data_IF_583111727840
#
_entry.id   IF_583111727840
#
_cell.length_a   1.000
_cell.length_b   1.000
_cell.length_c   1.000
_cell.angle_alpha   90.00
_cell.angle_beta   90.00
_cell.angle_gamma   90.00
#
_symmetry.space_group_name_H-M   'P 1'
#
loop_
_entity.id
_entity.type
_entity.pdbx_description
1 polymer ?
#
# COMPACT_ATOMS: atom_id res chain seq x y z
N UNK A 1 -17.59 -6.44 -6.59
CA UNK A 1 -16.23 -5.52 -5.51
C UNK A 1 -16.04 -4.54 -5.95
N UNK A 2 -16.45 -3.57 -4.80
CA UNK A 2 -16.39 -2.30 -4.53
C UNK A 2 -15.02 -1.48 -4.86
N UNK A 3 -15.06 -1.11 -6.34
CA UNK A 3 -13.89 -0.19 -6.88
C UNK A 3 -13.07 0.78 -6.46
N UNK A 4 -13.80 1.69 -5.80
CA UNK A 4 -12.91 2.60 -4.70
C UNK A 4 -12.28 1.51 -3.60
N UNK A 5 -12.60 0.66 -2.73
CA UNK A 5 -12.15 0.26 -1.86
C UNK A 5 -11.06 -0.55 -2.55
N UNK A 6 -11.12 -1.54 -3.73
CA UNK A 6 -9.85 -2.02 -4.04
C UNK A 6 -9.03 -0.89 -4.66
N UNK A 7 -8.91 -0.02 -5.01
CA UNK A 7 -7.87 0.99 -5.38
C UNK A 7 -7.86 2.22 -4.49
N UNK A 8 -8.16 2.13 -3.22
CA UNK A 8 -7.90 2.70 -2.17
C UNK A 8 -8.33 4.20 -2.19
N UNK A 9 -9.33 4.69 -3.20
CA UNK A 9 -9.51 5.83 -3.72
C UNK A 9 -9.67 7.26 -2.53
N UNK A 10 -10.28 7.25 -1.67
CA UNK A 10 -10.39 7.77 -0.19
C UNK A 10 -8.29 8.00 -0.05
N UNK A 11 -7.91 6.73 0.43
CA UNK A 11 -6.59 6.94 0.89
C UNK A 11 -5.58 7.59 -0.27
N UNK A 12 -5.64 7.48 -1.27
CA UNK A 12 -5.39 8.12 -2.49
C UNK A 12 -5.02 9.64 -2.16
N UNK A 13 -6.62 9.64 -2.33
CA UNK A 13 -6.66 11.31 -2.53
C UNK A 13 -6.25 12.33 -0.81
N UNK A 14 -6.31 11.67 0.29
CA UNK A 14 -5.81 12.02 1.24
C UNK A 14 -4.48 12.38 1.40
N UNK A 15 -3.61 11.63 0.37
CA UNK A 15 -1.92 11.33 0.14
C UNK A 15 -1.85 12.42 -0.71
N UNK A 16 -2.70 12.22 -1.77
CA UNK A 16 -2.10 13.91 -2.73
C UNK A 16 -2.35 15.22 -1.94
N UNK A 17 -3.29 15.30 -1.59
CA UNK A 17 -4.12 16.72 -0.81
C UNK A 17 -2.97 16.79 0.45
N UNK A 18 -2.85 16.19 1.57
CA UNK A 18 -1.74 16.34 2.42
C UNK A 18 -0.33 16.76 2.14
N UNK A 19 -0.14 15.88 1.35
CA UNK A 19 1.46 16.60 0.44
C UNK A 19 1.22 18.06 -0.50
N UNK A 20 -0.08 18.18 -0.68
CA UNK A 20 -0.28 19.69 -1.72
C UNK A 20 0.45 19.19 -2.84
N UNK A 21 0.39 17.69 -3.96
CA UNK A 21 0.57 17.35 -5.12
C UNK A 21 -0.26 18.34 -6.24
N UNK A 22 0.19 18.65 -7.01
CA UNK A 22 -0.73 19.01 -8.18
C UNK A 22 -0.24 18.37 -9.40
N UNK A 23 0.65 17.48 -9.99
CA UNK A 23 0.60 17.13 -10.87
C UNK A 23 1.24 15.13 -10.51
N UNK A 24 0.00 14.54 -10.96
CA UNK A 24 -0.27 13.00 -10.20
C UNK A 24 0.13 11.78 -11.36
N UNK A 25 0.93 11.56 -11.65
CA UNK A 25 1.16 10.47 -12.30
C UNK A 25 0.55 8.87 -12.03
N UNK A 26 -0.67 8.37 -12.43
CA UNK A 26 -1.06 7.20 -12.27
C UNK A 26 -0.60 6.03 -13.36
N UNK A 27 0.39 5.05 -12.09
CA UNK A 27 0.66 4.31 -12.74
C UNK A 27 -0.01 2.49 -12.88
N UNK A 28 -0.63 1.93 -14.14
CA UNK A 28 -1.01 0.60 -13.92
C UNK A 28 -0.50 -0.19 -14.47
N UNK A 29 -0.12 -1.86 -14.22
CA UNK A 29 0.20 -2.72 -15.43
C UNK A 29 -1.05 -2.87 -16.17
N UNK A 30 -0.91 -3.64 -16.98
CA UNK A 30 -1.78 -4.24 -18.28
C UNK A 30 -2.97 -4.65 -18.15
N UNK A 31 -3.13 -5.88 -16.42
CA UNK A 31 -4.84 -6.15 -16.79
C UNK A 31 -5.49 -5.25 -15.74
N UNK A 32 -4.99 -3.98 -15.13
CA UNK A 32 -5.46 -2.88 -14.71
C UNK A 32 -5.96 -2.03 -15.41
N UNK A 33 -5.37 -1.41 -16.39
CA UNK A 33 -5.19 -0.71 -17.23
C UNK A 33 -6.49 -0.19 -17.59
N UNK A 34 -7.60 -1.52 -17.98
CA UNK A 34 -9.29 -1.19 -18.22
C UNK A 34 -9.91 -0.65 -17.34
N UNK A 35 -9.11 -0.21 -15.99
CA UNK A 35 -9.83 0.64 -14.84
C UNK A 35 -9.50 2.20 -14.88
N UNK A 36 -8.51 2.38 -15.51
CA UNK A 36 -7.86 3.88 -15.05
C UNK A 36 -8.77 4.84 -15.26
N UNK A 37 -9.82 4.78 -16.60
CA UNK A 37 -10.83 5.42 -16.28
C UNK A 37 -11.66 6.48 -15.20
N UNK A 38 -12.16 4.91 -14.82
CA UNK A 38 -13.44 4.88 -13.29
C UNK A 38 -12.34 5.53 -11.66
N UNK A 39 -11.19 4.90 -11.95
CA UNK A 39 -9.89 5.60 -11.08
C UNK A 39 -9.77 6.74 -11.42
N UNK A 40 -9.77 7.33 -11.77
CA UNK A 40 -9.36 8.73 -12.62
C UNK A 40 -10.63 9.20 -12.05
N UNK A 41 -12.09 9.14 -12.52
CA UNK A 41 -13.21 9.57 -12.10
C UNK A 41 -13.45 9.89 -10.64
N UNK A 42 -13.52 8.37 -9.94
CA UNK A 42 -13.44 8.18 -8.52
C UNK A 42 -12.79 9.49 -7.77
N UNK A 43 -11.62 9.26 -8.06
CA UNK A 43 -10.27 10.13 -7.41
C UNK A 43 -10.99 12.02 -7.69
N UNK A 44 -10.97 12.18 -9.23
CA UNK A 44 -12.01 13.44 -9.14
C UNK A 44 -12.85 13.79 -8.34
N UNK A 45 -13.85 12.97 -8.49
CA UNK A 45 -15.07 12.84 -7.22
C UNK A 45 -14.68 13.12 -5.67
N UNK A 46 -13.07 12.46 -5.49
CA UNK A 46 -12.96 12.63 -3.89
C UNK A 46 -11.97 13.67 -3.92
N UNK A 47 -11.23 14.05 -4.82
CA UNK A 47 -10.11 15.16 -4.80
C UNK A 47 -11.13 16.65 -4.39
N UNK A 48 -12.47 16.80 -5.56
CA UNK A 48 -13.22 17.95 -5.71
C UNK A 48 -12.79 18.64 -6.54
N UNK A 49 -13.62 19.34 -7.04
CA UNK A 49 -14.05 20.63 -8.32
C UNK A 49 -13.12 21.68 -8.06
N UNK A 50 -12.78 21.89 -6.79
CA UNK A 50 -11.81 23.08 -6.76
C UNK A 50 -10.39 22.83 -6.82
N UNK A 51 -10.23 21.99 -6.65
CA UNK A 51 -8.49 21.50 -6.25
C UNK A 51 -7.49 21.47 -7.98
N UNK A 52 -6.83 22.00 -8.29
CA UNK A 52 -5.98 22.03 -9.20
C UNK A 52 -5.14 20.75 -9.44
N UNK A 53 -5.56 19.86 -9.44
CA UNK A 53 -4.56 18.66 -9.67
C UNK A 53 -4.82 17.96 -10.93
N UNK A 54 -4.07 17.91 -11.46
CA UNK A 54 -3.79 17.05 -12.64
C UNK A 54 -3.57 15.58 -12.47
N UNK A 55 -4.34 14.58 -12.68
CA UNK A 55 -3.79 13.38 -12.89
C UNK A 55 -3.55 12.70 -14.42
N UNK A 56 -2.94 12.44 -14.72
CA UNK A 56 -1.87 11.58 -15.64
C UNK A 56 -1.78 10.15 -15.44
N UNK A 57 -2.86 9.00 -16.37
CA UNK A 57 -2.75 7.60 -16.87
C UNK A 57 -1.42 7.54 -17.55
N UNK A 58 -0.12 6.83 -16.83
CA UNK A 58 0.54 6.50 -17.76
C UNK A 58 0.41 4.92 -18.49
N UNK A 59 0.60 5.81 -19.92
CA UNK A 59 0.55 3.82 -21.17
C UNK A 59 1.27 3.15 -21.39
N UNK A 60 2.72 3.65 -20.55
CA UNK A 60 3.83 2.69 -21.02
C UNK A 60 4.51 1.86 -19.83
N UNK A 61 3.87 0.72 -19.73
CA UNK A 61 4.33 0.07 -18.75
C UNK A 61 5.15 -1.52 -19.30
N UNK A 62 5.71 -1.58 -20.31
CA UNK A 62 6.17 -3.07 -21.03
C UNK A 62 7.01 -3.85 -20.68
N UNK A 63 7.62 -3.22 -19.27
CA UNK A 63 9.16 -3.52 -18.66
C UNK A 63 8.73 -3.03 -17.34
N UNK A 64 9.00 -4.45 -16.30
CA UNK A 64 9.20 -3.56 -15.31
C UNK A 64 7.95 -3.35 -13.91
N UNK A 65 7.02 -3.71 -14.79
CA UNK A 65 5.47 -3.58 -14.10
C UNK A 65 5.11 -3.50 -12.41
N UNK A 66 6.19 -4.11 -11.54
CA UNK A 66 6.36 -4.48 -10.45
C UNK A 66 7.13 -2.84 -9.93
N UNK A 67 7.94 -2.36 -10.73
CA UNK A 67 8.92 -0.97 -10.34
C UNK A 67 7.85 0.66 -10.60
N UNK A 68 8.24 1.60 -9.90
CA UNK A 68 7.62 2.66 -9.95
C UNK A 68 8.70 3.55 -11.15
N UNK A 69 7.80 4.01 -12.59
CA UNK A 69 8.77 4.62 -13.48
C UNK A 69 8.69 5.92 -13.32
N UNK A 70 9.97 6.27 -12.73
CA UNK A 70 10.35 7.78 -12.27
C UNK A 70 10.81 8.85 -13.75
N UNK A 71 11.36 7.95 -14.89
CA UNK A 71 11.54 8.50 -16.27
C UNK A 71 10.09 8.69 -16.82
N UNK A 72 9.01 8.25 -16.82
CA UNK A 72 7.77 8.00 -17.60
C UNK A 72 7.09 9.07 -16.74
N UNK A 73 7.42 9.19 -15.36
CA UNK A 73 6.51 10.57 -14.56
C UNK A 73 7.23 11.62 -14.69
N UNK A 74 8.55 11.43 -15.07
CA UNK A 74 9.43 12.91 -15.16
C UNK A 74 9.47 13.71 -16.40
N UNK A 75 8.84 13.29 -17.54
CA UNK A 75 8.35 13.47 -18.59
C UNK A 75 7.17 14.84 -18.75
N UNK A 76 6.47 14.33 -17.79
CA UNK A 76 5.23 15.14 -16.99
C UNK A 76 5.15 15.87 -15.85
N UNK A 77 6.97 16.54 -15.16
CA UNK A 77 6.91 16.71 -14.15
C UNK A 77 5.66 16.27 -13.10
N UNK A 78 5.77 15.07 -12.76
CA UNK A 78 5.27 14.66 -11.71
C UNK A 78 5.91 14.81 -10.26
N UNK A 79 4.67 15.36 -9.37
CA UNK A 79 5.03 15.75 -7.95
C UNK A 79 5.25 14.00 -7.60
N UNK A 80 4.25 13.08 -7.51
CA UNK A 80 4.51 12.12 -7.22
C UNK A 80 3.96 10.97 -8.21
N UNK A 81 4.18 9.32 -7.96
CA UNK A 81 3.44 8.33 -8.73
C UNK A 81 2.50 7.35 -7.38
N UNK A 82 1.89 7.34 -8.16
CA UNK A 82 0.33 6.47 -7.59
C UNK A 82 0.01 4.62 -8.49
N UNK A 83 1.09 3.63 -7.50
CA UNK A 83 1.61 2.76 -8.61
C UNK A 83 0.51 1.74 -8.34
N UNK A 84 -0.13 0.96 -8.92
CA UNK A 84 -1.35 0.18 -8.74
C UNK A 84 -1.05 -1.19 -8.79
N UNK A 85 -1.34 -1.88 -7.97
CA UNK A 85 -1.64 -3.98 -8.49
C UNK A 85 0.18 -4.47 -8.08
N UNK A 86 0.84 -5.19 -8.77
CA UNK A 86 2.02 -5.74 -8.24
C UNK A 86 2.81 -4.86 -7.85
N UNK A 87 3.85 -4.80 -6.78
CA UNK A 87 5.24 -4.02 -6.28
C UNK A 87 5.99 -4.70 -5.90
N UNK A 88 7.25 -4.28 -6.36
CA UNK A 88 8.72 -5.10 -5.85
C UNK A 88 8.85 -4.06 -4.32
N UNK A 89 8.25 -2.85 -4.09
CA UNK A 89 8.45 -1.71 -2.93
C UNK A 89 10.17 -1.77 -3.36
N UNK A 90 10.88 -1.44 -4.15
CA UNK A 90 11.97 -0.88 -4.85
C UNK A 90 11.99 0.73 -4.22
N UNK A 91 13.29 1.24 -3.85
CA UNK A 91 13.30 2.47 -3.45
C UNK A 91 13.36 3.34 -5.32
N UNK A 92 13.02 4.35 -4.43
CA UNK A 92 12.88 5.76 -5.71
C UNK A 92 13.91 6.75 -5.19
N UNK A 93 14.50 7.44 -6.48
CA UNK A 93 15.29 8.00 -6.68
C UNK A 93 15.04 9.65 -5.88
N UNK A 94 14.01 9.81 -6.69
CA UNK A 94 13.49 10.69 -6.87
C UNK A 94 12.06 11.59 -6.42
N UNK A 95 11.11 10.51 -6.64
CA UNK A 95 9.40 10.66 -6.92
C UNK A 95 9.29 10.16 -5.51
N UNK A 96 8.56 10.45 -4.77
CA UNK A 96 7.46 9.83 -3.76
C UNK A 96 6.70 9.08 -4.91
N UNK A 97 6.71 7.60 -3.96
CA UNK A 97 5.32 6.82 -4.51
C UNK A 97 4.42 6.16 -3.30
N UNK A 98 3.43 6.43 -3.84
CA UNK A 98 2.33 5.65 -3.19
C UNK A 98 1.39 4.10 -4.09
N UNK A 99 1.67 2.88 -3.25
CA UNK A 99 1.69 1.73 -3.78
C UNK A 99 0.16 1.27 -2.99
N UNK A 100 -0.40 0.86 -4.41
CA UNK A 100 -1.68 0.46 -4.13
C UNK A 100 -2.09 -1.08 -4.75
N UNK A 101 -1.98 -2.12 -3.49
CA UNK A 101 -1.97 -3.36 -3.75
C UNK A 101 -3.10 -4.38 -4.17
N UNK A 102 -4.14 -3.31 -4.00
CA UNK A 102 -5.32 -4.43 -4.09
C UNK A 102 -5.71 -5.27 -3.37
N UNK A 103 -6.80 -5.65 -3.12
CA UNK A 103 -7.84 -6.64 -2.24
C UNK A 103 -8.15 -7.49 -3.05
N UNK A 104 -7.18 -8.82 -3.03
CA UNK A 104 -7.84 -9.81 -3.48
C UNK A 104 -8.56 -10.92 -2.69
N UNK A 105 -9.81 -11.25 -2.81
CA UNK A 105 -11.00 -12.10 -1.82
C UNK A 105 -9.52 -13.40 -1.40
N UNK A 106 -9.41 -13.63 -0.40
CA UNK A 106 -9.28 -14.59 0.32
C UNK A 106 -9.94 -15.34 1.53
N UNK A 107 -10.07 -16.56 1.53
CA UNK A 107 -11.06 -17.30 2.67
C UNK A 107 -10.55 -17.29 3.96
N UNK A 108 -10.65 -16.42 4.96
CA UNK A 108 -9.70 -16.54 6.26
C UNK A 108 -10.02 -18.03 7.00
N UNK A 109 -11.25 -18.49 7.35
CA UNK A 109 -11.56 -19.67 7.78
C UNK A 109 -11.06 -20.25 7.14
N UNK A 110 -10.69 -20.67 5.77
CA UNK A 110 -9.97 -21.80 5.06
C UNK A 110 -8.80 -21.63 5.56
N UNK A 111 -7.89 -20.79 4.90
CA UNK A 111 -6.75 -20.46 5.72
C UNK A 111 -6.49 -21.09 7.23
N UNK A 112 -7.21 -20.64 8.00
CA UNK A 112 -6.87 -21.06 9.49
C UNK A 112 -6.99 -22.95 9.58
N UNK A 113 -8.03 -23.37 8.79
CA UNK A 113 -8.77 -24.86 8.65
C UNK A 113 -7.03 -25.38 8.22
N UNK A 114 -6.29 -24.77 6.79
CA UNK A 114 -5.55 -25.59 6.72
C UNK A 114 -4.39 -25.15 7.80
N UNK A 115 -3.71 -24.21 7.74
CA UNK A 115 -2.71 -23.76 8.83
C UNK A 115 -3.05 -24.32 10.09
N UNK A 116 -4.09 -24.85 10.98
CA UNK A 116 -3.93 -25.85 11.95
C UNK A 116 -4.22 -26.51 11.91
N UNK A 117 -4.57 -27.88 10.41
CA UNK A 117 -4.14 -29.21 10.20
C UNK A 117 -2.70 -29.25 9.71
N UNK A 118 -2.11 -28.07 9.33
CA UNK A 118 -0.56 -28.85 9.26
C UNK A 118 0.13 -28.28 10.59
N UNK A 119 -0.33 -27.58 11.70
CA UNK A 119 0.87 -27.47 12.72
C UNK A 119 0.44 -28.66 13.70
N UNK A 120 -0.67 -29.47 13.61
CA UNK A 120 -1.53 -30.37 14.12
C UNK A 120 -0.60 -31.81 13.80
N UNK A 121 0.01 -31.85 12.61
CA UNK A 121 0.71 -32.90 11.83
C UNK A 121 2.55 -32.29 11.78
N UNK A 122 3.10 -31.37 11.93
CA UNK A 122 4.52 -31.64 11.76
C UNK A 122 5.10 -30.97 13.26
N UNK A 123 4.61 -29.99 13.97
CA UNK A 123 5.04 -29.83 15.31
C UNK A 123 6.33 -28.59 14.69
N UNK A 124 5.86 -28.00 13.82
CA UNK A 124 7.19 -27.20 13.15
C UNK A 124 6.98 -26.02 12.81
N UNK A 125 7.61 -24.76 13.03
CA UNK A 125 7.50 -23.47 12.86
C UNK A 125 6.77 -23.40 11.70
N UNK A 126 6.10 -22.21 10.91
CA UNK A 126 5.65 -21.93 9.77
C UNK A 126 5.63 -20.89 9.74
N UNK A 127 6.78 -20.39 8.60
CA UNK A 127 6.74 -19.24 7.92
C UNK A 127 5.35 -18.82 6.85
N UNK A 128 4.56 -17.95 7.13
CA UNK A 128 3.69 -17.48 6.14
C UNK A 128 4.20 -16.26 5.14
N UNK A 129 4.40 -17.01 3.79
CA UNK A 129 4.63 -16.10 2.78
C UNK A 129 3.02 -15.47 1.93
N UNK A 130 2.89 -14.05 1.61
CA UNK A 130 1.75 -13.91 1.00
C UNK A 130 2.12 -12.99 -0.19
N UNK A 131 1.18 -12.97 -1.46
CA UNK A 131 1.58 -11.50 -2.05
C UNK A 131 0.32 -10.18 -1.42
N UNK A 132 1.04 -9.03 -1.96
CA UNK A 132 0.94 -8.01 -1.25
C UNK A 132 -0.94 -7.83 -1.31
N UNK A 133 -1.29 -7.96 -2.59
CA UNK A 133 -2.65 -8.25 -2.87
C UNK A 133 -3.85 -8.94 -1.25
N UNK A 134 -2.99 -9.93 -0.61
CA UNK A 134 -3.53 -10.36 0.37
C UNK A 134 -3.48 -9.56 1.78
N UNK A 135 -2.69 -8.58 1.75
CA UNK A 135 -2.14 -7.77 2.84
C UNK A 135 -3.35 -7.47 3.85
N UNK A 136 -4.35 -6.70 3.40
CA UNK A 136 -5.47 -6.56 3.59
C UNK A 136 -6.35 -7.51 5.32
N UNK A 137 -6.07 -8.65 4.23
CA UNK A 137 -6.37 -9.77 5.19
C UNK A 137 -5.89 -10.65 6.36
N UNK A 138 -4.63 -10.63 6.60
CA UNK A 138 -3.27 -11.01 7.20
C UNK A 138 -3.72 -10.17 8.46
N UNK A 139 -4.37 -9.24 8.71
CA UNK A 139 -3.92 -9.16 10.36
C UNK A 139 -5.22 -10.02 10.89
N UNK A 140 -6.34 -10.34 10.01
CA UNK A 140 -7.77 -10.58 10.51
C UNK A 140 -7.34 -12.48 10.52
N UNK A 141 -6.36 -13.17 9.48
CA UNK A 141 -6.00 -14.50 9.33
C UNK A 141 -5.25 -14.85 10.51
N UNK A 142 -4.18 -13.52 11.18
CA UNK A 142 -3.36 -13.76 12.61
C UNK A 142 -4.58 -13.90 13.79
N UNK A 143 -5.10 -12.53 13.48
CA UNK A 143 -5.79 -13.22 15.18
C UNK A 143 -6.85 -14.31 14.94
N UNK A 144 -8.03 -14.78 13.99
CA UNK A 144 -8.25 -15.96 13.98
C UNK A 144 -7.07 -17.43 14.10
N UNK A 145 -6.34 -17.34 13.80
CA UNK A 145 -4.76 -18.20 13.89
C UNK A 145 -4.84 -18.26 15.92
N UNK A 146 -4.78 -17.44 16.13
CA UNK A 146 -4.71 -17.10 17.59
C UNK A 146 -5.35 -17.43 18.26
N UNK A 147 -6.93 -17.29 17.70
CA UNK A 147 -7.99 -17.71 18.58
C UNK A 147 -8.74 -19.43 18.65
N UNK A 148 -8.13 -20.04 16.90
CA UNK A 148 -8.42 -21.20 16.55
C UNK A 148 -7.31 -22.00 17.93
N UNK A 149 -5.99 -21.50 18.12
CA UNK A 149 -5.03 -22.47 18.73
C UNK A 149 -4.42 -21.72 20.07
N UNK A 150 -5.20 -21.18 21.29
CA UNK A 150 -4.88 -20.53 22.27
C UNK A 150 -3.50 -20.87 23.14
N UNK A 151 -3.56 -22.81 23.47
CA UNK A 151 -2.82 -23.47 24.08
C UNK A 151 -1.58 -23.99 23.85
N UNK A 152 -1.30 -23.93 21.69
CA UNK A 152 -0.06 -24.37 21.56
C UNK A 152 0.59 -23.14 21.78
N UNK A 153 2.08 -23.27 22.13
CA UNK A 153 3.46 -22.52 21.11
C UNK A 153 3.43 -22.36 19.98
N UNK A 154 2.53 -21.65 19.33
CA UNK A 154 2.50 -22.10 17.70
C UNK A 154 3.56 -20.97 17.61
N UNK A 155 4.58 -21.30 16.78
CA UNK A 155 6.10 -20.46 16.33
C UNK A 155 5.17 -20.41 14.79
N UNK A 156 4.27 -18.97 14.65
CA UNK A 156 4.00 -18.90 13.54
C UNK A 156 4.27 -17.51 13.34
N UNK A 157 5.26 -17.28 12.26
CA UNK A 157 5.68 -15.81 12.03
C UNK A 157 5.22 -15.85 10.33
N UNK A 158 4.30 -14.64 10.15
CA UNK A 158 4.17 -14.00 9.18
C UNK A 158 5.12 -13.33 8.74
N UNK A 159 5.38 -13.30 7.47
CA UNK A 159 5.70 -11.89 6.50
C UNK A 159 5.21 -10.60 6.66
N UNK A 160 6.08 -9.69 7.29
CA UNK A 160 5.78 -8.49 7.60
C UNK A 160 5.76 -7.45 5.81
N UNK A 161 4.98 -6.46 5.56
CA UNK A 161 4.78 -5.33 4.61
C UNK A 161 4.90 -4.25 5.04
N UNK A 162 6.10 -4.23 4.14
CA UNK A 162 6.90 -3.13 4.07
C UNK A 162 5.83 -1.82 3.62
N UNK A 163 6.13 -0.52 4.20
CA UNK A 163 5.28 0.73 3.96
C UNK A 163 4.62 0.75 2.53
N UNK A 164 3.28 1.10 2.13
CA UNK A 164 2.76 0.97 0.84
C UNK A 164 3.43 2.30 0.28
N UNK A 165 4.07 3.55 1.50
CA UNK A 165 4.66 4.58 0.54
C UNK A 165 6.00 4.80 0.64
N UNK A 166 6.56 5.65 -0.48
CA UNK A 166 7.81 5.20 -0.84
C UNK A 166 8.35 6.46 -0.74
N UNK A 167 9.22 7.04 0.13
CA UNK A 167 10.14 8.02 0.21
C UNK A 167 11.37 8.25 0.19
N UNK A 168 11.93 8.66 -0.80
CA UNK A 168 13.74 9.18 -1.17
C UNK A 168 14.45 9.72 -0.26
N UNK A 169 13.34 11.22 0.64
CA UNK A 169 14.49 11.48 1.58
C UNK A 169 14.68 10.84 2.68
N UNK A 170 13.65 10.01 3.43
CA UNK A 170 13.50 9.08 4.52
C UNK A 170 14.56 8.11 4.54
N UNK A 171 14.83 7.29 3.05
CA UNK A 171 14.87 5.77 3.01
C UNK A 171 16.75 6.11 3.44
N UNK A 172 17.40 7.38 2.76
CA UNK A 172 18.53 7.68 3.09
C UNK A 172 18.99 8.04 4.57
N UNK A 173 18.76 8.09 5.32
CA UNK A 173 18.40 8.28 7.16
C UNK A 173 18.21 6.76 7.61
N UNK A 174 17.47 5.86 7.34
CA UNK A 174 17.63 4.51 7.94
C UNK A 174 18.31 3.33 7.72
N UNK A 175 19.34 3.89 6.93
CA UNK A 175 20.39 2.17 6.59
C UNK A 175 21.20 1.81 8.18
N UNK A 176 21.28 2.77 9.14
CA UNK A 176 21.74 1.84 10.48
C UNK A 176 20.81 1.81 11.78
N UNK A 177 19.94 1.55 11.51
CA UNK A 177 18.90 1.08 12.35
C UNK A 177 18.12 0.29 11.95
N UNK A 178 18.44 -1.28 12.36
CA UNK A 178 16.73 -2.40 12.01
C UNK A 178 16.33 -2.18 13.93
N UNK A 179 15.15 -1.12 13.47
CA UNK A 179 14.57 -1.58 14.52
C UNK A 179 12.94 -0.85 14.23
N UNK A 180 11.86 -1.90 14.46
CA UNK A 180 10.62 -1.39 14.41
C UNK A 180 9.99 -0.34 13.74
N UNK A 181 9.51 -0.40 12.59
CA UNK A 181 8.36 0.25 12.11
C UNK A 181 6.85 0.50 13.30
N UNK A 182 6.39 0.98 13.98
CA UNK A 182 5.48 1.41 14.19
C UNK A 182 4.24 1.49 13.19
N UNK A 183 3.04 0.73 13.76
CA UNK A 183 2.02 0.83 13.23
C UNK A 183 1.69 2.28 12.96
N UNK A 184 1.29 2.70 12.06
CA UNK A 184 0.44 3.91 11.30
C UNK A 184 -0.96 4.19 12.10
N UNK A 185 -0.73 4.16 13.47
CA UNK A 185 -2.08 4.72 14.39
C UNK A 185 -2.22 6.50 13.85
N UNK A 186 -3.43 7.20 13.62
CA UNK A 186 -3.75 8.02 12.71
C UNK A 186 -3.41 9.20 14.41
N UNK A 187 -2.80 9.68 14.60
CA UNK A 187 -2.47 10.92 15.38
C UNK A 187 -3.18 12.10 15.53
N UNK A 188 -4.09 12.78 15.47
CA UNK A 188 -4.81 14.18 15.67
C UNK A 188 -4.09 14.68 17.14
N UNK A 189 -3.50 15.47 16.65
CA UNK A 189 -2.94 16.90 17.54
C UNK A 189 -3.09 18.19 17.07
N UNK A 190 -4.01 19.03 16.93
CA UNK A 190 -3.66 19.91 17.02
C UNK A 190 -3.50 20.90 18.18
N UNK A 191 -2.62 21.82 18.32
CA UNK A 191 -2.23 22.35 19.44
C UNK A 191 -1.22 23.75 19.05
N UNK A 192 -1.93 24.83 18.61
CA UNK A 192 -1.54 26.42 19.32
C UNK A 192 -0.35 27.21 19.14
N UNK A 193 -0.48 27.92 17.79
CA UNK A 193 0.78 28.76 17.99
C UNK A 193 0.47 29.68 18.73
N UNK A 194 1.15 30.60 19.88
CA UNK A 194 0.64 32.00 20.18
C UNK A 194 2.24 32.25 19.89
N UNK A 195 2.00 33.39 19.24
CA UNK A 195 2.74 34.47 18.53
C UNK A 195 3.20 35.23 20.24
N UNK A 196 4.76 36.28 20.41
CA UNK A 196 4.45 37.37 20.93
C UNK A 196 6.22 37.60 20.28
N UNK A 197 5.77 38.91 19.68
CA UNK A 197 6.71 40.50 19.62
C UNK A 197 7.79 40.01 19.21
#
# INVERSE_FOLDING_TARGET
>A
MDLELNFEISRTAEFILNRNFTRVALQFPDDLLKHSTKVVTCLRNKLGSGNKVGLFVMADTTFGSCCVDEVGASHIGADCVIHYGHTCLSPTSTLPAFCVFGKASISIPLCVEKLSSYFGTNGKPIVVLYGLEYAHAISHIKEAMVEAMPKTKLELIFADVMCSIINPLEDHRKSDELGYLGSCSSVNSLGAATGTR
#
